data_IF_785491573684
#
_entry.id   IF_785491573684
#
_cell.length_a   1.000
_cell.length_b   1.000
_cell.length_c   1.000
_cell.angle_alpha   90.00
_cell.angle_beta   90.00
_cell.angle_gamma   90.00
#
_symmetry.space_group_name_H-M   'P 1'
#
loop_
_entity.id
_entity.type
_entity.pdbx_description
1 polymer ?
#
# COMPACT_ATOMS: atom_id res chain seq x y z
N UNK A 1 0.73 -19.41 7.22
CA UNK A 1 2.10 -18.67 6.82
C UNK A 1 1.62 -17.22 7.03
N UNK A 2 2.65 -16.36 7.71
CA UNK A 2 1.99 -14.89 7.64
C UNK A 2 2.44 -14.23 6.12
N UNK A 3 1.87 -13.21 6.55
CA UNK A 3 1.81 -12.27 5.03
C UNK A 3 2.55 -11.47 5.46
N UNK A 4 3.49 -10.83 4.12
CA UNK A 4 4.33 -10.02 4.19
C UNK A 4 3.78 -8.35 3.79
N UNK A 5 3.90 -7.13 4.89
CA UNK A 5 3.67 -6.58 4.83
C UNK A 5 5.15 -5.56 4.75
N UNK A 6 4.91 -4.62 3.35
CA UNK A 6 5.53 -3.68 2.58
C UNK A 6 5.25 -2.45 2.62
N UNK A 7 6.33 -1.51 3.34
CA UNK A 7 5.43 -0.13 3.01
C UNK A 7 6.38 1.02 2.20
N UNK A 8 6.77 1.54 1.56
CA UNK A 8 7.26 2.51 0.47
C UNK A 8 6.76 3.52 0.20
N UNK A 9 7.87 4.52 0.56
CA UNK A 9 7.39 5.84 0.57
C UNK A 9 8.02 6.80 -0.68
N UNK A 10 8.07 7.91 -0.84
CA UNK A 10 9.04 8.87 -1.84
C UNK A 10 8.97 8.32 -3.54
N UNK A 11 7.88 7.46 -3.56
CA UNK A 11 7.92 6.61 -5.21
C UNK A 11 7.32 8.16 -6.15
N UNK A 12 8.12 7.69 -7.40
CA UNK A 12 7.47 7.99 -8.68
C UNK A 12 6.47 7.02 -9.05
N UNK A 13 4.91 7.34 -10.03
CA UNK A 13 4.26 6.62 -10.48
C UNK A 13 5.32 5.04 -12.14
N UNK A 14 6.28 6.15 -11.66
CA UNK A 14 7.10 5.54 -13.03
C UNK A 14 8.28 4.45 -12.95
N UNK A 15 8.43 4.70 -10.84
CA UNK A 15 9.38 4.02 -10.80
C UNK A 15 9.07 2.29 -10.81
N UNK A 16 9.90 1.57 -11.34
CA UNK A 16 10.14 -0.14 -11.61
C UNK A 16 9.43 -0.43 -10.88
N UNK A 17 10.19 -0.51 -9.44
CA UNK A 17 9.10 -1.14 -8.48
C UNK A 17 8.27 -1.15 -8.36
N UNK A 18 7.04 -0.45 -8.72
CA UNK A 18 5.99 -0.08 -8.93
C UNK A 18 5.46 -1.05 -9.72
N UNK A 19 5.81 -0.80 -10.74
CA UNK A 19 5.63 -2.36 -12.16
C UNK A 19 5.67 -3.12 -11.77
N UNK A 20 7.04 -3.95 -11.10
CA UNK A 20 7.25 -4.55 -10.60
C UNK A 20 6.47 -5.63 -9.56
N UNK A 21 5.67 -4.73 -8.81
CA UNK A 21 5.13 -5.16 -7.71
C UNK A 21 3.77 -5.62 -8.36
N UNK A 22 3.05 -4.85 -9.41
CA UNK A 22 1.87 -5.13 -10.23
C UNK A 22 1.89 -6.35 -10.85
N UNK A 23 2.84 -6.91 -11.13
CA UNK A 23 3.16 -8.04 -12.11
C UNK A 23 3.36 -9.18 -10.87
N UNK A 24 3.98 -9.21 -9.70
CA UNK A 24 4.12 -10.17 -8.80
C UNK A 24 2.63 -11.27 -8.44
N UNK A 25 1.70 -11.28 -8.73
CA UNK A 25 0.34 -11.61 -8.30
C UNK A 25 -0.43 -11.71 -9.37
N UNK A 26 -0.98 -13.05 -9.47
CA UNK A 26 -2.00 -13.74 -10.46
C UNK A 26 -3.25 -12.94 -10.65
N UNK A 27 -3.72 -12.78 -8.95
CA UNK A 27 -5.23 -12.22 -8.43
C UNK A 27 -4.57 -11.09 -6.93
N UNK A 28 -5.21 -10.06 -7.11
CA UNK A 28 -5.13 -9.18 -6.00
C UNK A 28 -5.87 -8.18 -5.97
N UNK A 29 -6.31 -7.34 -4.84
CA UNK A 29 -7.00 -6.17 -4.80
C UNK A 29 -5.60 -4.65 -4.49
N UNK A 30 -6.28 -4.28 -6.23
CA UNK A 30 -5.45 -2.86 -6.38
C UNK A 30 -6.05 -1.71 -5.60
N UNK A 31 -5.68 -0.77 -4.28
CA UNK A 31 -6.32 -0.32 -3.56
C UNK A 31 -5.85 1.14 -4.28
N UNK A 32 -6.05 2.27 -5.16
CA UNK A 32 -5.95 3.43 -5.04
C UNK A 32 -6.44 4.48 -5.10
N UNK A 33 -5.71 5.51 -4.38
CA UNK A 33 -6.11 7.11 -3.76
C UNK A 33 -6.50 8.29 -5.16
N UNK A 34 -7.36 8.75 -5.12
CA UNK A 34 -7.71 9.49 -6.25
C UNK A 34 -6.21 10.37 -7.03
N UNK A 35 -6.28 10.73 -7.83
CA UNK A 35 -5.51 11.30 -8.61
C UNK A 35 -4.38 10.57 -9.03
N UNK A 36 -4.22 9.33 -9.08
CA UNK A 36 -3.28 8.19 -9.63
C UNK A 36 -3.70 7.93 -11.01
N UNK A 37 -3.14 8.51 -11.74
CA UNK A 37 -3.51 7.98 -13.18
C UNK A 37 -2.60 7.02 -13.71
N UNK A 38 -2.68 5.62 -14.55
CA UNK A 38 -1.93 4.58 -14.58
C UNK A 38 -2.63 3.67 -15.78
N UNK A 39 -1.74 3.11 -16.47
CA UNK A 39 -2.55 2.24 -17.06
C UNK A 39 -3.06 0.84 -17.29
N UNK A 40 -4.34 0.86 -16.84
CA UNK A 40 -4.54 -0.55 -16.63
C UNK A 40 -4.47 -1.93 -17.36
N UNK A 41 -4.44 -1.75 -18.84
CA UNK A 41 -3.84 -2.79 -19.80
C UNK A 41 -2.90 -3.57 -19.47
N UNK A 42 -1.69 -2.95 -18.69
CA UNK A 42 -0.58 -4.02 -18.13
C UNK A 42 -0.82 -4.54 -16.83
N UNK A 43 -2.04 -4.74 -16.03
CA UNK A 43 -2.48 -5.70 -15.12
C UNK A 43 -3.27 -6.60 -15.32
N UNK A 44 -2.57 -8.09 -14.70
CA UNK A 44 -3.18 -9.30 -14.48
C UNK A 44 -4.84 -9.11 -14.78
N UNK A 45 -5.44 -9.88 -15.48
CA UNK A 45 -7.27 -9.88 -15.24
C UNK A 45 -7.72 -10.59 -13.80
N UNK A 46 -6.84 -10.88 -13.01
CA UNK A 46 -7.60 -11.42 -11.90
C UNK A 46 -7.32 -9.85 -10.75
N UNK A 47 -7.08 -8.78 -11.71
CA UNK A 47 -6.68 -7.95 -10.17
C UNK A 47 -7.58 -7.09 -10.36
N UNK A 48 -8.52 -7.02 -9.07
CA UNK A 48 -9.45 -6.28 -8.34
C UNK A 48 -9.49 -4.80 -8.22
N UNK A 49 -10.21 -3.61 -9.10
CA UNK A 49 -9.28 -2.73 -9.09
C UNK A 49 -10.56 -1.39 -8.17
N UNK A 50 -10.13 -0.77 -6.71
CA UNK A 50 -11.07 -0.04 -6.49
C UNK A 50 -10.33 1.46 -6.03
N UNK A 51 -11.01 2.47 -6.69
CA UNK A 51 -11.09 3.85 -5.56
C UNK A 51 -10.90 4.25 -4.41
N UNK A 52 -10.65 4.39 -3.74
CA UNK A 52 -10.22 5.13 -2.11
C UNK A 52 -10.17 6.36 -1.52
N UNK A 53 -10.80 6.95 -1.39
CA UNK A 53 -11.04 8.16 -1.24
C UNK A 53 -10.92 9.19 0.42
N UNK A 54 -10.74 7.53 1.14
CA UNK A 54 -10.71 8.21 2.60
C UNK A 54 -9.87 6.90 3.06
N UNK A 55 -9.56 7.25 4.26
CA UNK A 55 -8.69 6.06 5.16
C UNK A 55 -9.55 5.31 5.75
N UNK A 56 -10.53 5.83 6.03
CA UNK A 56 -11.97 4.88 6.57
C UNK A 56 -12.28 3.69 5.83
N UNK A 57 -12.21 4.24 4.57
CA UNK A 57 -12.73 2.88 3.07
C UNK A 57 -11.66 2.15 2.95
N UNK A 58 -9.89 2.77 2.95
CA UNK A 58 -9.26 1.61 3.38
C UNK A 58 -9.23 0.69 4.34
N UNK A 59 -8.85 0.70 5.43
CA UNK A 59 -9.22 0.39 6.65
C UNK A 59 -9.99 -0.77 6.19
N UNK A 60 -11.65 -0.19 5.68
CA UNK A 60 -12.63 -1.28 5.47
C UNK A 60 -12.19 -2.54 4.68
N UNK A 61 -11.53 -1.66 3.64
CA UNK A 61 -11.65 -2.61 2.20
C UNK A 61 -10.27 -3.72 2.77
N UNK A 62 -9.10 -3.51 3.58
CA UNK A 62 -8.50 -4.45 3.70
C UNK A 62 -8.82 -4.93 5.13
N UNK A 63 -9.87 -5.07 6.30
CA UNK A 63 -10.57 -5.62 7.17
C UNK A 63 -11.77 -6.79 6.97
N UNK A 64 -12.82 -6.06 5.58
CA UNK A 64 -13.78 -6.97 5.08
C UNK A 64 -13.42 -7.33 4.22
N UNK A 65 -12.25 -7.59 3.19
CA UNK A 65 -12.11 -7.53 1.83
C UNK A 65 -11.40 -9.18 1.85
N UNK A 66 -11.38 -9.57 1.01
CA UNK A 66 -10.99 -11.12 0.62
C UNK A 66 -9.38 -11.15 1.10
N UNK A 67 -8.88 -12.15 1.29
CA UNK A 67 -7.22 -12.83 1.90
C UNK A 67 -6.36 -12.57 0.66
N UNK A 68 -7.22 -12.07 -0.54
CA UNK A 68 -5.78 -12.27 -1.42
C UNK A 68 -5.03 -11.00 -1.12
N UNK A 69 -3.87 -10.77 -2.24
CA UNK A 69 -3.20 -9.64 -1.86
C UNK A 69 -3.50 -8.27 -1.46
N UNK A 70 -3.23 -7.64 -1.10
CA UNK A 70 -3.10 -5.94 -1.42
C UNK A 70 -2.26 -5.35 -1.99
N UNK A 71 -2.54 -4.51 -2.99
CA UNK A 71 -1.39 -3.51 -3.47
C UNK A 71 -2.68 -2.61 -3.34
N UNK A 72 -1.42 -1.44 -2.54
CA UNK A 72 -2.39 -0.27 -2.11
C UNK A 72 -0.96 1.23 -2.78
N UNK A 73 -1.80 1.77 -3.99
CA UNK A 73 -1.22 3.16 -4.48
C UNK A 73 -1.95 4.74 -3.78
N UNK A 74 -1.04 4.96 -2.83
CA UNK A 74 -1.36 6.25 -2.74
C UNK A 74 -0.67 7.58 -2.53
N UNK A 75 -1.69 8.51 -3.01
CA UNK A 75 -0.74 9.80 -3.08
C UNK A 75 -0.08 10.47 -2.07
N UNK A 76 1.08 11.01 -2.30
CA UNK A 76 1.30 11.53 -0.83
C UNK A 76 0.39 12.57 0.17
N UNK A 77 -0.02 13.24 -1.03
CA UNK A 77 -0.93 14.69 -0.65
C UNK A 77 -2.15 13.82 0.07
N UNK A 78 -2.93 12.84 -0.40
CA UNK A 78 -3.80 12.48 0.00
C UNK A 78 -3.28 12.04 1.78
N UNK A 79 -2.86 11.23 1.15
CA UNK A 79 -1.93 10.80 3.00
C UNK A 79 -1.84 11.69 4.16
N UNK A 80 -1.24 12.98 3.32
CA UNK A 80 -0.65 13.80 4.64
C UNK A 80 -2.28 14.66 4.98
N UNK A 81 -3.69 14.22 4.03
CA UNK A 81 -4.20 14.87 4.63
C UNK A 81 -5.20 14.02 5.14
N UNK A 82 -4.90 12.69 5.95
CA UNK A 82 -5.15 11.92 6.93
C UNK A 82 -5.20 12.27 8.02
N UNK A 83 -6.00 12.23 9.06
CA UNK A 83 -5.33 12.27 10.48
C UNK A 83 -4.37 11.21 11.08
N UNK A 84 -3.44 11.26 11.91
CA UNK A 84 -2.37 11.41 12.16
C UNK A 84 -2.85 9.62 12.57
N UNK A 85 -3.95 10.27 13.54
CA UNK A 85 -4.61 8.75 15.11
C UNK A 85 -5.28 7.85 13.56
N UNK A 86 -5.99 7.85 12.64
CA UNK A 86 -6.56 7.00 11.14
C UNK A 86 -5.01 6.08 10.55
N UNK A 87 -4.44 7.08 10.44
CA UNK A 87 -3.24 6.26 9.71
C UNK A 87 -2.46 5.46 10.75
N UNK A 88 -2.53 5.54 12.52
CA UNK A 88 -1.83 4.54 13.01
C UNK A 88 -2.75 3.50 12.74
N UNK A 89 -4.28 3.69 12.87
CA UNK A 89 -5.16 2.77 13.24
C UNK A 89 -5.29 1.91 11.63
N UNK A 90 -4.81 2.51 9.93
CA UNK A 90 -4.59 1.81 9.11
C UNK A 90 -3.12 0.58 9.11
N UNK A 91 -2.24 0.99 10.00
CA UNK A 91 -0.94 0.12 9.94
C UNK A 91 -1.58 -0.75 10.80
N UNK A 92 -2.27 -0.54 12.18
CA UNK A 92 -2.77 -1.92 12.60
C UNK A 92 -3.69 -2.82 12.30
N UNK A 93 -4.51 -2.46 11.25
CA UNK A 93 -5.41 -3.07 10.31
C UNK A 93 -4.30 -3.85 9.50
N UNK A 94 -3.78 -3.63 8.92
CA UNK A 94 -2.39 -4.26 7.71
C UNK A 94 -1.75 -4.91 8.42
N UNK A 95 -1.10 -4.51 10.00
CA UNK A 95 -0.52 -5.49 10.64
C UNK A 95 -1.31 -7.16 10.65
N UNK A 96 -2.61 -6.78 11.84
CA UNK A 96 -3.07 -7.57 11.95
C UNK A 96 -3.92 -8.68 10.56
N UNK A 97 -4.02 -7.93 9.68
CA UNK A 97 -4.34 -8.36 8.29
C UNK A 97 -3.32 -9.63 7.96
N UNK A 98 -2.00 -9.39 7.59
CA UNK A 98 -0.92 -9.75 7.44
C UNK A 98 -0.67 -11.41 8.37
N UNK A 99 -0.47 -10.81 9.56
CA UNK A 99 -0.32 -11.51 10.34
C UNK A 99 -1.60 -12.71 10.76
N UNK A 100 -2.88 -12.70 10.99
CA UNK A 100 -4.16 -13.47 10.91
C UNK A 100 -4.08 -14.09 10.21
N UNK A 101 -4.16 -13.35 8.80
CA UNK A 101 -5.14 -14.14 7.47
C UNK A 101 -3.51 -14.34 6.46
N UNK A 102 -2.66 -14.46 7.09
CA UNK A 102 -1.47 -14.54 5.72
C UNK A 102 -1.64 -14.08 4.42
N UNK A 103 -2.08 -12.78 4.59
CA UNK A 103 -2.13 -12.03 3.29
C UNK A 103 -1.24 -10.93 3.22
N UNK A 104 -0.34 -10.69 1.96
CA UNK A 104 0.46 -10.35 1.41
C UNK A 104 -0.39 -8.84 1.15
N UNK A 105 0.35 -7.35 1.58
CA UNK A 105 0.13 -6.01 1.94
C UNK A 105 1.16 -5.05 0.94
N UNK A 106 1.33 -4.51 -0.19
CA UNK A 106 2.24 -3.96 -0.62
C UNK A 106 1.60 -2.10 -0.86
N UNK A 107 2.46 -1.49 0.49
CA UNK A 107 1.48 -0.38 0.34
C UNK A 107 2.76 0.76 -0.20
N UNK A 108 2.29 1.52 -1.45
CA UNK A 108 3.18 2.31 -2.17
C UNK A 108 2.52 3.80 -1.99
N UNK A 109 3.40 4.64 -1.26
CA UNK A 109 3.09 6.08 -1.33
C UNK A 109 4.03 6.88 -2.76
N UNK A 110 2.82 7.30 -3.38
CA UNK A 110 3.29 8.32 -4.64
C UNK A 110 2.99 9.57 -4.57
N UNK A 111 4.68 10.73 -4.82
CA UNK A 111 5.00 11.44 -4.91
C UNK A 111 5.16 12.44 -3.93
N UNK A 112 5.97 13.77 -4.43
CA UNK A 112 7.28 13.81 -3.52
C UNK A 112 7.20 14.16 -2.13
N UNK A 113 6.82 13.64 -0.73
CA UNK A 113 7.57 14.04 0.78
C UNK A 113 6.69 12.77 1.82
N UNK A 114 8.12 12.38 2.09
CA UNK A 114 8.54 11.85 3.22
C UNK A 114 7.17 11.87 4.27
N UNK A 115 5.96 10.49 4.01
CA UNK A 115 4.97 10.91 5.29
C UNK A 115 5.36 9.44 6.35
N UNK A 116 6.13 8.72 5.66
CA UNK A 116 6.07 7.58 7.12
C UNK A 116 7.40 7.71 8.19
N UNK A 117 8.81 8.68 7.47
CA UNK A 117 9.44 9.07 8.57
C UNK A 117 8.70 9.74 9.59
N UNK A 118 7.31 10.13 9.75
CA UNK A 118 6.61 10.70 10.99
C UNK A 118 5.40 10.15 11.66
N UNK A 119 5.57 8.62 10.78
CA UNK A 119 4.54 8.22 11.88
C UNK A 119 4.82 7.34 12.51
N UNK A 120 6.55 6.38 11.83
CA UNK A 120 6.81 6.09 12.75
C UNK A 120 7.64 6.31 13.77
N UNK A 121 7.52 6.48 14.97
CA UNK A 121 8.15 7.15 15.87
C UNK A 121 10.01 6.84 15.50
N UNK A 122 10.80 7.38 14.65
CA UNK A 122 11.71 7.63 14.76
C UNK A 122 12.46 5.83 14.37
N UNK A 123 11.96 5.01 13.85
CA UNK A 123 12.62 3.95 13.55
C UNK A 123 12.28 4.00 12.04
N UNK A 124 13.24 4.20 11.20
CA UNK A 124 13.46 3.32 10.04
C UNK A 124 13.54 2.37 9.48
N UNK A 125 12.84 1.66 9.37
CA UNK A 125 12.59 0.36 8.10
C UNK A 125 12.13 0.89 6.74
N UNK A 126 13.19 1.14 6.40
CA UNK A 126 13.29 1.70 5.08
C UNK A 126 14.04 0.40 4.85
N UNK A 127 13.75 -0.62 4.10
CA UNK A 127 14.69 -1.50 3.51
C UNK A 127 15.79 -0.73 2.58
N UNK A 128 16.92 -0.77 3.25
CA UNK A 128 17.92 0.02 2.59
C UNK A 128 18.52 -1.31 2.02
N UNK A 129 18.72 -1.58 0.70
CA UNK A 129 19.31 -2.49 -0.17
C UNK A 129 20.80 -2.82 0.38
N UNK A 130 21.10 -3.07 1.42
CA UNK A 130 22.75 -3.35 1.62
C UNK A 130 23.15 -4.82 0.68
N UNK A 131 23.36 -4.29 -0.65
CA UNK A 131 24.12 -4.91 -1.54
C UNK A 131 25.63 -5.04 -0.37
N UNK A 132 25.66 -6.77 0.12
CA UNK A 132 27.26 -7.21 0.00
C UNK A 132 27.06 -8.46 0.19
#
# INVERSE_FOLDING_TARGET
MAGNLLIIDNLDTDYPLVRESLREYEEYSLLITDGIIMDFSELPDGAKIQRILTVYQLIRSIVDGPNTPYIILARSDIVNSWPYQDLDNLYDSMRMKTFYSGCDIIFMVVGGRLIFRNMLHGEVYGEEYAQY
#
